data_IF_296269664289
#
_entry.id   IF_296269664289
#
_cell.length_a   1.000
_cell.length_b   1.000
_cell.length_c   1.000
_cell.angle_alpha   90.00
_cell.angle_beta   90.00
_cell.angle_gamma   90.00
#
_symmetry.space_group_name_H-M   'P 1'
#
loop_
_entity.id
_entity.type
_entity.pdbx_description
1 polymer ?
#
# COMPACT_ATOMS: atom_id res chain seq x y z
N UNK A 1 18.09 -17.48 13.95
CA UNK A 1 18.47 -15.86 13.23
C UNK A 1 17.54 -16.21 11.87
N UNK A 2 16.32 -15.61 11.35
CA UNK A 2 15.80 -15.32 10.37
C UNK A 2 16.00 -14.04 9.60
N UNK A 3 16.74 -13.95 9.02
CA UNK A 3 17.13 -12.85 7.85
C UNK A 3 16.15 -12.13 7.35
N UNK A 4 16.74 -11.19 6.23
CA UNK A 4 15.84 -10.38 5.36
C UNK A 4 14.98 -10.49 4.36
N UNK A 5 15.10 -11.81 4.39
CA UNK A 5 15.00 -13.07 2.96
C UNK A 5 13.50 -12.83 2.52
N UNK A 6 12.39 -12.56 3.75
CA UNK A 6 11.23 -12.84 3.09
C UNK A 6 10.63 -11.63 2.55
N UNK A 7 11.20 -10.11 2.98
CA UNK A 7 11.02 -8.87 1.84
C UNK A 7 11.73 -9.11 0.35
N UNK A 8 13.22 -9.62 0.22
CA UNK A 8 13.58 -9.47 -0.52
C UNK A 8 12.79 -10.42 -2.11
N UNK A 9 11.94 -11.43 -1.61
CA UNK A 9 10.81 -11.91 -2.26
C UNK A 9 9.74 -11.19 -3.36
N UNK A 10 9.68 -10.44 -2.56
CA UNK A 10 8.80 -9.05 -3.34
C UNK A 10 9.48 -7.79 -3.82
N UNK A 11 10.39 -7.59 -3.67
CA UNK A 11 11.08 -6.41 -4.21
C UNK A 11 11.00 -6.14 -5.73
N UNK A 12 10.75 -7.15 -6.29
CA UNK A 12 11.11 -7.17 -7.62
C UNK A 12 9.67 -6.78 -8.21
N UNK A 13 8.57 -7.51 -7.44
CA UNK A 13 6.75 -6.90 -8.08
C UNK A 13 6.87 -5.57 -7.53
N UNK A 14 7.38 -4.93 -6.21
CA UNK A 14 6.88 -3.65 -5.88
C UNK A 14 8.02 -3.02 -6.85
N UNK A 15 9.21 -2.96 -7.19
CA UNK A 15 9.30 -2.42 -8.17
C UNK A 15 9.05 -2.20 -9.86
N UNK A 16 8.16 -3.75 -10.25
CA UNK A 16 7.81 -3.27 -11.45
C UNK A 16 6.17 -2.63 -11.92
N UNK A 17 5.46 -2.44 -9.97
CA UNK A 17 4.31 -2.43 -10.24
C UNK A 17 4.29 -0.55 -9.86
N UNK A 18 5.58 0.07 -9.32
CA UNK A 18 5.76 1.70 -9.37
C UNK A 18 5.35 2.40 -10.45
N UNK A 19 5.69 1.70 -11.57
CA UNK A 19 5.44 2.98 -12.58
C UNK A 19 4.08 2.87 -13.47
N UNK A 20 3.23 1.36 -12.71
CA UNK A 20 1.99 1.43 -12.92
C UNK A 20 1.02 1.87 -12.30
N UNK A 21 1.53 2.25 -10.91
CA UNK A 21 0.79 2.84 -9.89
C UNK A 21 0.59 4.52 -9.91
N UNK A 22 1.99 4.81 -10.63
CA UNK A 22 2.44 6.57 -10.88
C UNK A 22 1.41 6.56 -12.07
N UNK A 23 1.27 5.97 -12.86
CA UNK A 23 0.71 6.20 -14.20
C UNK A 23 -1.04 6.31 -14.06
N UNK A 24 -1.66 6.09 -12.87
CA UNK A 24 -2.84 5.74 -12.40
C UNK A 24 -3.43 6.81 -11.97
N UNK A 25 -2.10 7.37 -11.24
CA UNK A 25 -2.44 8.59 -10.08
C UNK A 25 -1.91 10.01 -10.67
N UNK A 26 -1.74 9.49 -12.07
CA UNK A 26 -0.94 10.81 -12.98
C UNK A 26 -2.00 12.54 -13.48
N UNK A 27 -3.19 11.38 -13.98
CA UNK A 27 -4.08 11.97 -13.86
C UNK A 27 -5.62 12.44 -12.95
N UNK A 28 -5.28 12.09 -12.09
CA UNK A 28 -5.93 12.41 -11.00
C UNK A 28 -5.59 13.67 -9.81
N UNK A 29 -6.75 14.40 -10.37
CA UNK A 29 -6.23 15.85 -9.70
C UNK A 29 -7.11 16.41 -8.62
N UNK A 30 -6.58 15.94 -7.32
CA UNK A 30 -7.40 16.66 -6.14
C UNK A 30 -6.73 17.62 -5.27
N UNK A 31 -7.69 18.14 -4.79
CA UNK A 31 -7.82 19.61 -4.22
C UNK A 31 -6.98 19.09 -2.85
N UNK A 32 -6.08 20.34 -2.66
CA UNK A 32 -5.10 19.85 -1.24
C UNK A 32 -4.53 18.50 -1.15
N UNK A 33 -4.35 18.22 -1.99
CA UNK A 33 -3.37 16.90 -2.54
C UNK A 33 -2.13 16.66 -3.52
N UNK A 34 -1.37 16.92 -3.46
CA UNK A 34 -0.06 17.21 -4.30
C UNK A 34 0.24 15.66 -4.54
N UNK A 35 0.74 15.30 -3.55
CA UNK A 35 1.68 13.58 -3.46
C UNK A 35 0.87 12.68 -2.32
N UNK A 36 1.27 11.58 -2.91
CA UNK A 36 1.12 10.33 -2.35
C UNK A 36 2.01 9.50 -1.77
N UNK A 37 2.21 9.18 -0.72
CA UNK A 37 3.24 8.54 -0.70
C UNK A 37 3.08 6.74 -0.09
N UNK A 38 3.57 5.84 -0.66
CA UNK A 38 2.62 4.59 -0.63
C UNK A 38 4.34 3.95 0.50
N UNK A 39 3.54 3.71 1.88
CA UNK A 39 5.02 3.01 2.49
C UNK A 39 3.88 1.54 2.88
N UNK A 40 5.43 0.27 2.11
CA UNK A 40 5.14 -1.39 2.10
C UNK A 40 5.69 -1.84 3.09
N UNK A 41 5.66 -2.55 4.31
CA UNK A 41 6.02 -3.38 5.26
C UNK A 41 5.58 -4.40 5.11
N UNK A 42 7.10 -5.22 4.56
CA UNK A 42 6.79 -7.09 4.83
C UNK A 42 7.57 -7.02 6.07
N UNK A 43 6.91 -7.81 6.09
CA UNK A 43 7.68 -8.85 7.79
C UNK A 43 8.73 -9.52 7.23
N UNK A 44 9.92 -9.41 7.97
CA UNK A 44 10.89 -10.21 7.74
C UNK A 44 12.46 -9.50 8.80
N UNK A 45 12.29 -8.85 9.66
CA UNK A 45 13.08 -8.12 10.50
C UNK A 45 12.76 -8.86 12.47
N UNK A 46 14.18 -8.87 12.86
CA UNK A 46 13.84 -9.29 14.22
C UNK A 46 13.15 -8.67 15.22
N UNK A 47 12.76 -7.19 14.80
CA UNK A 47 12.17 -6.41 15.18
C UNK A 47 10.44 -6.44 14.86
N UNK A 48 10.08 -7.44 14.85
CA UNK A 48 7.69 -7.45 14.52
C UNK A 48 7.13 -6.50 15.66
N UNK A 49 7.92 -5.65 15.23
CA UNK A 49 6.73 -4.28 16.20
C UNK A 49 5.89 -3.92 15.30
N UNK A 50 5.42 -4.91 14.30
CA UNK A 50 4.27 -4.25 13.73
C UNK A 50 2.93 -4.86 14.49
N UNK A 51 1.26 -4.02 14.46
CA UNK A 51 0.35 -4.75 15.18
C UNK A 51 0.13 -6.37 14.50
N UNK A 52 -0.62 -7.09 15.30
CA UNK A 52 -0.97 -8.18 14.84
C UNK A 52 -1.73 -8.59 14.12
N UNK A 53 -1.34 -9.05 12.80
CA UNK A 53 -1.96 -8.55 11.53
C UNK A 53 -2.01 -7.81 10.22
N UNK A 54 -2.42 -7.87 9.18
CA UNK A 54 -2.33 -6.95 8.48
C UNK A 54 -3.27 -5.42 9.02
N UNK A 55 -1.91 -4.51 8.47
CA UNK A 55 -2.49 -3.26 8.88
C UNK A 55 -2.09 -2.30 7.76
N UNK A 56 -3.86 -0.84 8.03
CA UNK A 56 -3.59 0.06 6.87
C UNK A 56 -3.42 1.58 7.96
N UNK A 57 -2.34 2.63 7.71
CA UNK A 57 -2.68 3.32 8.47
C UNK A 57 -2.37 4.69 7.50
N UNK A 58 -2.89 5.86 7.68
CA UNK A 58 -2.74 6.97 6.44
C UNK A 58 -2.77 8.23 7.56
N UNK A 59 -1.38 8.92 7.04
CA UNK A 59 -0.73 10.53 7.47
C UNK A 59 -1.52 11.50 6.74
N UNK A 60 -2.03 12.37 6.66
CA UNK A 60 -1.75 13.26 6.18
C UNK A 60 -1.02 14.92 6.34
N UNK A 61 -0.54 15.70 6.01
CA UNK A 61 0.46 16.33 6.13
C UNK A 61 -0.40 18.04 5.32
N UNK A 62 -1.21 18.59 5.67
CA UNK A 62 -1.96 19.62 4.81
C UNK A 62 -0.98 20.55 4.68
N UNK A 63 0.38 20.98 5.09
CA UNK A 63 1.00 22.37 4.65
C UNK A 63 1.61 22.00 3.45
N UNK A 64 1.52 20.13 3.08
CA UNK A 64 2.62 19.59 2.15
C UNK A 64 1.72 19.26 1.06
N UNK A 65 0.54 19.20 1.40
CA UNK A 65 -0.65 18.35 0.57
C UNK A 65 -0.43 16.94 0.30
N UNK A 66 0.36 16.45 1.32
CA UNK A 66 1.00 15.22 0.94
C UNK A 66 0.33 13.71 2.23
N UNK A 67 -0.26 13.25 1.38
CA UNK A 67 -0.72 11.68 2.11
C UNK A 67 0.14 10.46 2.19
N UNK A 68 0.54 10.16 3.29
CA UNK A 68 1.13 8.97 3.58
C UNK A 68 -0.08 7.75 3.88
N UNK A 69 0.00 6.74 3.22
CA UNK A 69 0.00 5.22 3.23
C UNK A 69 0.94 4.43 3.86
N UNK A 70 0.69 4.20 5.23
CA UNK A 70 1.40 2.92 5.74
C UNK A 70 1.08 2.11 5.66
N UNK A 71 1.10 0.72 4.68
CA UNK A 71 0.57 -0.81 4.91
C UNK A 71 1.73 -1.55 5.60
N UNK A 72 1.08 -2.57 6.56
CA UNK A 72 2.38 -3.89 7.16
C UNK A 72 1.46 -4.60 7.06
N UNK A 73 2.20 -6.02 6.54
CA UNK A 73 2.24 -6.92 6.08
C UNK A 73 2.55 -8.14 6.95
N UNK A 74 2.36 -8.56 7.85
CA UNK A 74 3.73 -8.99 8.85
C UNK A 74 4.04 -10.41 8.32
N UNK A 75 5.08 -11.44 8.84
CA UNK A 75 5.56 -12.19 8.68
C UNK A 75 5.31 -13.16 8.15
N UNK A 76 3.90 -13.47 9.02
CA UNK A 76 3.40 -14.74 9.01
C UNK A 76 1.98 -14.80 7.92
N UNK A 77 1.32 -13.46 7.38
CA UNK A 77 1.01 -13.24 5.96
C UNK A 77 1.53 -13.43 4.95
N UNK A 78 3.12 -12.47 4.93
CA UNK A 78 3.60 -12.83 3.75
C UNK A 78 4.14 -14.34 3.47
N UNK A 79 4.54 -15.10 4.58
CA UNK A 79 5.16 -16.24 4.45
C UNK A 79 3.88 -17.55 3.80
N UNK A 80 2.84 -17.13 4.11
CA UNK A 80 1.51 -17.47 3.94
C UNK A 80 1.36 -17.59 2.35
N UNK A 81 1.60 -16.54 1.64
CA UNK A 81 1.03 -16.18 0.61
C UNK A 81 1.84 -16.87 -0.91
N UNK A 82 1.10 -16.90 -1.64
CA UNK A 82 1.61 -17.82 -3.04
C UNK A 82 2.93 -16.72 -3.65
N UNK A 83 4.15 -17.99 -3.17
CA UNK A 83 5.33 -16.83 -4.77
C UNK A 83 5.38 -17.62 -5.52
N UNK A 84 4.65 -17.76 -6.32
CA UNK A 84 4.13 -18.16 -7.50
C UNK A 84 3.64 -16.85 -8.68
N UNK A 85 3.33 -16.21 -8.37
CA UNK A 85 2.50 -14.51 -8.72
C UNK A 85 2.84 -13.93 -7.75
N UNK A 86 4.55 -13.41 -7.61
CA UNK A 86 4.06 -12.07 -6.35
C UNK A 86 4.10 -10.91 -6.64
N UNK A 87 3.51 -10.45 -8.22
CA UNK A 87 3.39 -9.30 -8.51
C UNK A 87 1.39 -9.38 -8.00
N UNK A 88 0.51 -10.49 -8.23
CA UNK A 88 -0.79 -10.31 -8.25
C UNK A 88 -1.16 -10.25 -6.56
N UNK A 89 -0.06 -11.36 -5.45
CA UNK A 89 -0.08 -10.78 -4.33
C UNK A 89 0.29 -9.58 -3.33
N UNK A 90 1.02 -8.81 -4.34
CA UNK A 90 1.34 -7.47 -3.76
C UNK A 90 0.40 -6.28 -4.41
N UNK A 91 -0.09 -6.79 -5.21
CA UNK A 91 -0.84 -5.80 -5.98
C UNK A 91 -2.33 -5.92 -4.68
N UNK A 92 -2.99 -6.95 -4.57
CA UNK A 92 -3.70 -7.77 -3.53
C UNK A 92 -3.98 -7.00 -2.15
N UNK A 93 -2.68 -7.13 -1.57
CA UNK A 93 -2.09 -6.61 -0.30
C UNK A 93 -1.38 -5.04 -0.28
N UNK A 94 -1.83 -4.14 -1.59
CA UNK A 94 -1.76 -2.56 -2.22
C UNK A 94 -3.21 -2.44 -2.13
N UNK A 95 -4.29 -3.15 -2.82
CA UNK A 95 -5.26 -3.08 -2.57
C UNK A 95 -6.17 -3.22 -1.73
N UNK A 96 -5.96 -3.43 -0.82
CA UNK A 96 -6.58 -4.24 0.81
C UNK A 96 -6.19 -2.72 1.91
N UNK A 97 -4.67 -2.52 1.35
CA UNK A 97 -4.25 -1.39 2.39
C UNK A 97 -4.59 0.08 2.09
N UNK A 98 -5.31 0.38 0.57
CA UNK A 98 -5.71 1.29 0.28
C UNK A 98 -7.45 1.04 0.61
N UNK A 99 -8.05 -0.44 0.69
CA UNK A 99 -9.87 -0.22 1.18
C UNK A 99 -9.55 -0.16 2.55
N UNK A 100 -8.92 -0.57 3.32
CA UNK A 100 -8.76 -0.51 4.85
C UNK A 100 -8.40 0.48 5.35
N UNK A 101 -8.07 1.49 4.60
CA UNK A 101 -7.01 2.56 5.33
C UNK A 101 -8.35 3.58 5.95
N UNK A 102 -7.37 3.76 7.58
CA UNK A 102 -8.06 4.79 8.18
C UNK A 102 -7.61 6.17 7.85
N UNK A 103 -8.62 7.22 7.41
CA UNK A 103 -8.09 8.25 6.96
C UNK A 103 -8.38 9.06 8.68
N UNK A 104 -7.10 10.22 8.55
CA UNK A 104 -7.10 11.08 10.25
C UNK A 104 -7.95 12.34 10.12
N UNK A 105 -9.03 12.51 10.88
CA UNK A 105 -10.20 13.73 10.73
C UNK A 105 -9.90 14.71 10.08
N UNK A 106 -8.40 15.08 9.72
CA UNK A 106 -7.77 16.57 8.96
C UNK A 106 -7.90 16.27 7.23
N UNK A 107 -8.06 14.61 6.48
CA UNK A 107 -7.85 14.23 5.28
C UNK A 107 -9.22 13.49 4.83
N UNK A 108 -10.68 13.39 6.00
CA UNK A 108 -11.71 13.70 6.00
C UNK A 108 -12.32 14.04 4.29
N UNK A 109 -11.83 15.60 4.55
CA UNK A 109 -12.12 16.00 2.98
C UNK A 109 -11.61 15.65 1.35
N UNK A 110 -10.28 14.73 1.91
CA UNK A 110 -10.00 14.46 0.52
C UNK A 110 -10.59 13.31 -0.11
N UNK A 111 -11.15 13.01 -1.75
CA UNK A 111 -12.24 12.25 -2.24
C UNK A 111 -11.19 10.56 -1.95
N UNK A 112 -10.17 10.11 -1.16
CA UNK A 112 -9.96 9.19 -0.73
C UNK A 112 -10.74 8.27 -1.05
N UNK A 113 -11.70 7.72 -1.39
CA UNK A 113 -12.25 6.57 -1.76
C UNK A 113 -12.45 6.35 -3.60
N UNK A 114 -11.87 7.91 -4.15
CA UNK A 114 -12.14 7.91 -5.42
C UNK A 114 -10.45 7.39 -6.27
N UNK A 115 -9.59 8.01 -4.91
CA UNK A 115 -8.30 7.53 -4.88
C UNK A 115 -7.98 6.07 -4.82
N UNK A 116 -8.42 5.56 -4.16
CA UNK A 116 -8.36 4.06 -3.63
C UNK A 116 -9.36 3.20 -4.87
N UNK A 117 -10.28 3.48 -5.45
CA UNK A 117 -10.75 3.09 -6.69
C UNK A 117 -9.71 3.31 -7.76
N UNK A 118 -9.41 4.49 -8.23
CA UNK A 118 -8.49 4.85 -9.02
C UNK A 118 -7.20 3.60 -9.28
N UNK A 119 -6.69 3.73 -7.80
CA UNK A 119 -5.52 2.59 -7.30
C UNK A 119 -5.89 1.11 -7.78
N UNK A 120 -6.90 0.51 -6.95
CA UNK A 120 -7.49 -1.17 -7.07
C UNK A 120 -8.10 -1.12 -8.54
N UNK A 121 -7.98 -0.52 -9.39
CA UNK A 121 -8.90 -0.57 -10.71
C UNK A 121 -7.51 -0.39 -11.38
N UNK A 122 -6.35 -0.03 -11.25
CA UNK A 122 -5.15 -0.01 -11.79
C UNK A 122 -4.53 -0.91 -11.71
N UNK A 123 -5.00 -1.90 -10.14
CA UNK A 123 -3.92 -2.89 -9.96
C UNK A 123 -4.55 -4.30 -10.39
N UNK A 124 -5.66 -4.46 -11.50
CA UNK A 124 -6.20 -5.01 -11.51
C UNK A 124 -6.78 -6.29 -11.16
N UNK A 125 -7.28 -5.40 -9.42
CA UNK A 125 -7.97 -5.84 -8.76
C UNK A 125 -9.04 -5.46 -8.71
N UNK A 126 -10.21 -5.60 -9.49
CA UNK A 126 -11.57 -5.38 -10.22
C UNK A 126 -12.36 -6.35 -9.76
N UNK A 127 -12.83 -6.87 -8.17
CA UNK A 127 -13.56 -7.59 -7.78
C UNK A 127 -14.83 -7.90 -8.67
N UNK A 128 -14.59 -8.99 -9.17
CA UNK A 128 -16.35 -9.55 -9.89
C UNK A 128 -17.28 -9.80 -8.57
#
# INVERSE_FOLDING_TARGET
MGGPEAGAAWLASIVQLRPKLKSALADLSVNGLGTIDIELWIGGSITDYGPEGFSSTARYYAKKESLLLAISVPKTVAAASPQERPEHTVEDWLADGFRSAQLPRSAQKLPFALIAETVCSSLGTSRQ
#
